data_IF_260997445342
#
_entry.id   IF_260997445342
#
_cell.length_a   1.000
_cell.length_b   1.000
_cell.length_c   1.000
_cell.angle_alpha   90.00
_cell.angle_beta   90.00
_cell.angle_gamma   90.00
#
_symmetry.space_group_name_H-M   'P 1'
#
loop_
_entity.id
_entity.type
_entity.pdbx_description
1 polymer ?
#
# COMPACT_ATOMS: atom_id res chain seq x y z
N UNK A 1 -13.89 13.73 -0.64
CA UNK A 1 -13.28 12.50 -1.02
C UNK A 1 -12.86 12.37 -2.26
N UNK A 2 -11.93 12.37 -2.82
CA UNK A 2 -11.27 11.39 -4.47
C UNK A 2 -10.61 10.18 -4.71
N UNK A 3 -11.82 9.23 -5.48
CA UNK A 3 -11.34 7.83 -5.39
C UNK A 3 -10.34 8.27 -6.63
N UNK A 4 -9.18 7.74 -6.62
CA UNK A 4 -8.14 7.73 -7.93
C UNK A 4 -8.62 6.42 -8.93
N UNK A 5 -8.80 6.07 -9.98
CA UNK A 5 -8.74 4.79 -10.75
C UNK A 5 -7.60 5.11 -11.47
N UNK A 6 -6.38 4.29 -11.57
CA UNK A 6 -5.44 3.97 -12.21
C UNK A 6 -5.34 2.52 -13.38
N UNK A 7 -5.60 2.90 -14.61
CA UNK A 7 -5.26 1.48 -15.47
C UNK A 7 -4.04 1.17 -16.01
N UNK A 8 -3.67 0.26 -16.63
CA UNK A 8 -2.44 0.01 -17.52
C UNK A 8 -2.16 0.79 -18.63
N UNK A 9 -3.48 1.34 -18.93
CA UNK A 9 -3.44 2.47 -20.07
C UNK A 9 -2.96 3.82 -19.60
N UNK A 10 -2.47 3.53 -18.20
CA UNK A 10 -1.92 5.37 -18.34
C UNK A 10 -0.39 5.19 -18.01
N UNK A 11 0.37 5.62 -18.88
CA UNK A 11 1.47 6.05 -18.80
C UNK A 11 1.83 6.76 -17.34
N UNK A 12 2.81 5.64 -16.13
CA UNK A 12 2.93 6.19 -15.08
C UNK A 12 3.92 7.20 -15.71
N UNK A 13 4.20 8.44 -14.65
CA UNK A 13 5.04 9.56 -14.88
C UNK A 13 6.62 8.51 -14.29
N UNK A 14 7.69 8.60 -14.75
CA UNK A 14 8.63 8.12 -14.76
C UNK A 14 8.88 8.72 -13.08
N UNK A 15 9.57 7.70 -12.32
CA UNK A 15 10.03 7.80 -10.41
C UNK A 15 11.18 7.58 -10.40
N UNK A 16 11.95 8.72 -9.85
CA UNK A 16 13.23 8.22 -9.27
C UNK A 16 13.33 7.63 -7.99
N UNK A 17 13.67 6.29 -8.59
CA UNK A 17 14.54 5.29 -7.12
C UNK A 17 15.06 5.56 -6.50
N UNK A 18 14.78 5.89 -5.21
CA UNK A 18 16.13 6.82 -4.13
C UNK A 18 17.15 5.28 -4.13
N UNK A 19 18.35 5.85 -4.07
CA UNK A 19 19.51 4.87 -3.95
C UNK A 19 19.25 4.11 -2.77
N UNK A 20 19.77 2.79 -2.42
CA UNK A 20 19.41 1.93 -1.43
C UNK A 20 18.20 1.15 -0.98
N UNK A 21 16.79 1.86 -2.00
CA UNK A 21 15.55 0.92 -2.02
C UNK A 21 15.12 -0.29 -2.20
N UNK A 22 14.52 -0.88 -1.76
CA UNK A 22 14.58 -2.38 -1.95
C UNK A 22 12.90 -2.21 -1.54
N UNK A 23 12.10 -3.28 -2.56
CA UNK A 23 10.72 -3.19 -2.23
C UNK A 23 10.34 -4.60 -1.89
N UNK A 24 10.11 -5.51 -1.13
CA UNK A 24 9.87 -6.73 -1.25
C UNK A 24 7.84 -6.94 -0.29
N UNK A 25 7.20 -8.16 -1.15
CA UNK A 25 6.19 -8.51 0.14
C UNK A 25 7.04 -8.70 1.17
N UNK A 26 5.80 -8.48 2.48
CA UNK A 26 6.46 -8.58 4.05
C UNK A 26 5.03 -9.65 4.53
N UNK A 27 5.24 -10.50 5.44
CA UNK A 27 4.55 -11.15 6.15
C UNK A 27 4.41 -11.51 7.76
N UNK A 28 5.66 -10.65 8.18
CA UNK A 28 5.95 -10.18 9.76
C UNK A 28 4.68 -9.67 9.82
N UNK A 29 4.38 -10.15 11.25
CA UNK A 29 2.96 -9.37 11.46
C UNK A 29 3.18 -8.76 12.46
N UNK A 30 4.24 -8.90 13.04
CA UNK A 30 5.27 -8.10 14.56
C UNK A 30 5.56 -6.40 13.33
N UNK A 31 6.37 -6.74 12.77
CA UNK A 31 6.70 -5.41 12.10
C UNK A 31 5.91 -5.27 11.26
N UNK A 32 4.57 -5.71 10.80
CA UNK A 32 3.48 -4.76 9.73
C UNK A 32 2.57 -4.10 11.12
N UNK A 33 2.83 -4.63 12.49
CA UNK A 33 1.52 -3.91 13.76
C UNK A 33 2.35 -2.85 13.44
N UNK A 34 3.79 -2.75 14.18
CA UNK A 34 4.27 -1.76 14.06
C UNK A 34 4.48 -0.03 13.41
N UNK A 35 4.36 -0.93 12.17
CA UNK A 35 4.46 0.06 11.24
C UNK A 35 3.27 0.41 10.66
N UNK A 36 2.31 -0.12 10.73
CA UNK A 36 0.46 -0.08 10.92
C UNK A 36 0.15 1.23 11.95
N UNK A 37 0.65 1.02 12.88
CA UNK A 37 -0.08 1.34 14.35
C UNK A 37 -1.13 0.74 14.23
N UNK A 38 -1.53 -0.77 14.25
CA UNK A 38 -2.29 -1.56 14.27
C UNK A 38 -1.93 -2.74 15.02
N UNK A 39 -2.68 -3.73 15.58
CA UNK A 39 -2.96 -4.79 16.76
C UNK A 39 -2.11 -5.96 15.48
N UNK A 40 -1.61 -6.97 15.99
CA UNK A 40 -0.85 -8.22 15.29
C UNK A 40 -2.47 -8.84 14.66
N UNK A 41 -3.62 -8.92 15.36
CA UNK A 41 -4.64 -9.65 15.15
C UNK A 41 -5.21 -8.88 14.45
N UNK A 42 -4.92 -8.04 14.04
CA UNK A 42 -5.76 -6.91 12.39
C UNK A 42 -4.51 -7.25 11.39
N UNK A 43 -3.53 -7.53 11.64
CA UNK A 43 -2.40 -7.58 10.47
C UNK A 43 -2.49 -9.22 10.35
N UNK A 44 -2.85 -10.45 11.06
CA UNK A 44 -2.74 -11.90 10.83
C UNK A 44 -4.54 -12.00 10.25
N UNK A 45 -5.25 -11.24 10.15
CA UNK A 45 -6.66 -11.09 9.93
C UNK A 45 -6.57 -10.79 8.13
N UNK A 46 -5.59 -9.41 8.13
CA UNK A 46 -4.96 -9.37 6.54
C UNK A 46 -4.83 -10.31 5.77
N UNK A 47 -3.81 -10.74 6.20
CA UNK A 47 -2.48 -11.79 5.56
C UNK A 47 -3.92 -12.93 5.38
N UNK A 48 -4.97 -13.34 6.41
CA UNK A 48 -5.47 -14.92 6.30
C UNK A 48 -6.13 -14.48 4.89
N UNK A 49 -6.76 -13.21 4.66
CA UNK A 49 -7.79 -12.83 3.44
C UNK A 49 -6.64 -12.43 2.28
N UNK A 50 -5.81 -13.20 2.01
CA UNK A 50 -5.06 -13.16 0.95
C UNK A 50 -4.42 -11.65 0.95
N UNK A 51 -4.18 -10.62 1.44
CA UNK A 51 -4.05 -9.32 1.26
C UNK A 51 -2.52 -9.33 1.46
N UNK A 52 -1.71 -8.30 0.59
CA UNK A 52 -0.28 -8.49 0.64
C UNK A 52 0.21 -6.86 1.33
N UNK A 53 1.08 -7.33 2.19
CA UNK A 53 1.89 -6.19 2.11
C UNK A 53 2.92 -5.70 1.86
N UNK A 54 3.65 -5.03 1.25
CA UNK A 54 4.50 -4.28 0.87
C UNK A 54 5.40 -3.28 1.72
N UNK A 55 6.57 -3.75 2.04
CA UNK A 55 7.30 -3.15 2.72
C UNK A 55 8.82 -2.45 1.76
N UNK A 56 8.36 -1.20 2.02
CA UNK A 56 10.03 -0.16 1.21
C UNK A 56 11.10 -0.47 2.20
N UNK A 57 12.02 -0.43 2.11
CA UNK A 57 13.47 -0.63 3.06
C UNK A 57 14.08 0.58 2.54
N UNK A 58 15.16 1.42 3.32
CA UNK A 58 16.20 2.07 2.65
C UNK A 58 17.52 1.65 3.67
N UNK A 59 18.73 1.08 3.21
CA UNK A 59 19.72 0.12 3.58
C UNK A 59 19.20 -0.19 4.82
N UNK A 60 18.41 -1.31 4.44
CA UNK A 60 17.77 -2.71 5.00
C UNK A 60 16.78 -2.18 6.52
N UNK A 61 16.52 -0.18 6.27
CA UNK A 61 15.54 0.34 7.64
C UNK A 61 14.64 -0.04 6.70
N UNK A 62 13.16 -0.25 7.45
CA UNK A 62 11.85 0.15 7.04
C UNK A 62 11.82 1.06 6.81
N UNK A 63 11.54 2.09 5.75
CA UNK A 63 11.24 3.12 5.46
C UNK A 63 9.99 3.89 5.26
N UNK A 64 8.88 3.04 4.17
CA UNK A 64 7.39 2.65 4.30
C UNK A 64 7.15 1.61 4.22
N UNK A 65 5.59 1.29 3.99
CA UNK A 65 4.60 0.30 3.71
C UNK A 65 3.43 0.41 3.07
N UNK A 66 2.78 -0.18 2.79
CA UNK A 66 1.28 -0.17 1.83
C UNK A 66 0.82 -1.52 1.80
N UNK A 67 -0.66 -1.51 1.75
CA UNK A 67 -1.30 -3.01 2.00
C UNK A 67 -2.13 -2.79 0.54
N UNK A 68 -2.15 -4.55 -0.07
CA UNK A 68 -3.37 -4.82 -1.22
C UNK A 68 -4.06 -5.59 -1.17
N UNK A 69 -5.29 -5.60 -1.46
CA UNK A 69 -6.66 -6.62 -1.03
C UNK A 69 -6.53 -7.31 -2.10
N UNK A 70 -6.80 -8.79 -1.75
CA UNK A 70 -7.29 -9.31 -3.28
C UNK A 70 -8.69 -10.07 -3.01
N UNK A 71 -9.53 -10.10 -4.10
CA UNK A 71 -10.71 -10.42 -4.19
C UNK A 71 -11.86 -9.50 -3.17
N UNK A 72 -11.66 -9.68 -2.15
CA UNK A 72 -12.63 -8.96 -1.27
C UNK A 72 -12.25 -7.43 -0.66
N UNK A 73 -12.25 -6.49 -0.39
CA UNK A 73 -11.61 -5.58 0.11
C UNK A 73 -12.86 -4.62 1.07
N UNK A 74 -12.83 -4.36 2.35
CA UNK A 74 -13.99 -3.27 3.20
C UNK A 74 -13.16 -1.81 3.15
N UNK A 75 -14.51 -1.12 2.60
CA UNK A 75 -13.76 -0.23 2.50
C UNK A 75 -14.29 0.87 3.95
N UNK A 76 -13.26 1.30 5.13
CA UNK A 76 -13.57 1.87 6.58
C UNK A 76 -14.60 2.56 6.21
N UNK A 77 -14.33 3.81 5.52
CA UNK A 77 -15.19 5.22 5.84
C UNK A 77 -16.84 4.48 5.11
N UNK A 78 -17.09 3.64 4.28
CA UNK A 78 -18.34 3.36 3.92
C UNK A 78 -19.46 2.38 4.49
N UNK A 79 -18.76 1.65 5.22
CA UNK A 79 -18.97 0.34 6.15
C UNK A 79 -19.22 -0.79 4.87
N UNK A 80 -18.85 -0.52 3.74
CA UNK A 80 -19.21 -0.97 2.59
C UNK A 80 -17.86 -2.31 2.03
N UNK A 81 -19.08 -4.04 2.29
CA UNK A 81 -17.57 -4.75 1.48
C UNK A 81 -18.05 -5.03 -0.04
N UNK A 82 -16.80 -4.89 -0.40
CA UNK A 82 -17.44 -4.80 -2.20
C UNK A 82 -16.41 -6.10 -2.25
N UNK A 83 -16.88 -6.78 -3.62
CA UNK A 83 -16.34 -7.82 -4.07
C UNK A 83 -15.05 -7.15 -4.89
N UNK A 84 -14.06 -7.33 -5.24
CA UNK A 84 -13.06 -6.89 -6.23
C UNK A 84 -12.94 -8.14 -7.40
N UNK A 85 -13.37 -7.25 -8.21
CA UNK A 85 -13.36 -8.39 -9.69
C UNK A 85 -11.99 -8.68 -9.46
N UNK A 86 -11.81 -10.51 -10.04
CA UNK A 86 -10.23 -10.77 -10.58
C UNK A 86 -9.32 -10.25 -10.35
N UNK A 87 -9.67 -9.27 -11.76
CA UNK A 87 -9.52 -8.18 -12.04
C UNK A 87 -8.15 -7.00 -10.80
N UNK A 88 -9.52 -6.18 -10.68
CA UNK A 88 -9.37 -5.15 -9.88
C UNK A 88 -8.45 -5.25 -8.24
N UNK A 89 -7.33 -4.67 -8.03
CA UNK A 89 -6.52 -4.63 -6.43
C UNK A 89 -7.30 -3.74 -5.79
N UNK A 90 -7.13 -3.18 -4.41
CA UNK A 90 -7.38 -1.88 -3.79
C UNK A 90 -6.52 -1.92 -3.18
N UNK A 91 -5.38 -0.67 -3.16
CA UNK A 91 -4.14 -0.48 -2.23
C UNK A 91 -5.01 0.57 -1.26
N UNK A 92 -4.53 0.22 -0.35
CA UNK A 92 -4.63 1.47 1.08
C UNK A 92 -3.78 1.12 2.60
N UNK A 93 -3.70 2.09 3.19
CA UNK A 93 -2.66 2.57 4.49
C UNK A 93 -1.39 2.21 3.68
N UNK A 94 -1.29 3.29 2.66
CA UNK A 94 0.08 3.85 2.59
C UNK A 94 0.38 4.48 3.57
N UNK A 95 2.02 4.05 4.58
CA UNK A 95 2.55 4.63 5.08
C UNK A 95 4.01 5.37 4.75
N UNK A 96 4.98 6.33 4.64
CA UNK A 96 5.74 6.59 4.81
C UNK A 96 6.69 6.92 6.41
N UNK A 97 7.73 6.51 6.56
CA UNK A 97 7.67 7.10 7.95
C UNK A 97 8.26 8.42 7.82
N UNK A 98 8.27 9.18 8.83
CA UNK A 98 8.78 10.62 8.60
C UNK A 98 9.68 11.45 8.32
N UNK A 99 10.74 10.69 9.01
CA UNK A 99 12.59 10.59 8.27
C UNK A 99 12.78 10.33 6.89
N UNK A 100 11.63 9.53 6.08
CA UNK A 100 11.97 9.26 4.88
C UNK A 100 10.85 9.74 3.95
N UNK A 101 10.27 10.89 4.51
CA UNK A 101 9.15 11.73 3.67
C UNK A 101 10.31 12.45 2.41
N UNK A 102 9.42 12.99 1.32
CA UNK A 102 9.99 13.85 0.57
C UNK A 102 11.18 12.64 -0.72
N UNK A 103 12.24 11.54 -0.18
CA UNK A 103 12.33 10.83 -0.72
C UNK A 103 11.98 10.53 -2.30
N UNK A 104 10.92 10.48 -2.66
CA UNK A 104 9.94 9.48 -3.92
C UNK A 104 9.93 8.25 -2.96
N UNK A 105 9.64 7.62 -1.91
CA UNK A 105 9.51 6.68 -1.24
C UNK A 105 8.07 5.70 -1.99
N UNK A 106 7.30 6.58 -1.22
CA UNK A 106 5.67 6.79 -1.83
C UNK A 106 5.30 6.31 -3.36
N UNK A 107 6.30 7.19 -4.42
CA UNK A 107 5.79 6.95 -5.09
C UNK A 107 6.51 5.84 -6.41
N UNK A 108 7.73 5.45 -5.42
CA UNK A 108 8.57 3.80 -6.05
C UNK A 108 8.04 2.84 -5.56
N UNK A 109 7.38 2.76 -4.26
CA UNK A 109 6.14 1.77 -3.55
C UNK A 109 5.35 1.43 -4.41
N UNK A 110 4.20 2.44 -4.75
CA UNK A 110 3.14 2.29 -5.65
C UNK A 110 3.37 1.60 -7.14
N UNK A 111 4.66 2.40 -7.72
CA UNK A 111 5.00 2.00 -8.70
C UNK A 111 5.61 0.53 -8.91
N UNK A 112 5.88 -0.03 -7.80
CA UNK A 112 6.97 -1.58 -7.61
C UNK A 112 4.99 -2.47 -7.51
N UNK A 113 4.34 -2.00 -6.56
CA UNK A 113 2.90 -2.50 -6.57
C UNK A 113 2.28 -2.30 -7.71
N UNK A 114 2.24 -1.84 -8.52
CA UNK A 114 1.99 -1.61 -10.10
C UNK A 114 2.44 -2.51 -11.17
N UNK A 115 3.70 -2.68 -10.73
CA UNK A 115 4.55 -3.15 -11.66
C UNK A 115 4.18 -4.85 -11.12
N UNK A 116 4.07 -5.24 -10.01
CA UNK A 116 4.08 -6.91 -9.68
C UNK A 116 2.60 -7.52 -10.05
N UNK A 117 2.19 -6.02 -10.73
CA UNK A 117 0.40 -6.90 -11.36
C UNK A 117 0.77 -6.97 -12.84
N UNK A 118 0.58 -7.81 -13.14
CA UNK A 118 1.10 -7.70 -14.88
C UNK A 118 0.11 -7.57 -15.45
N UNK A 119 -1.33 -7.04 -15.11
CA UNK A 119 -2.61 -6.34 -15.90
C UNK A 119 -3.58 -6.55 -14.48
N UNK A 120 -4.01 -4.83 -14.50
CA UNK A 120 -4.79 -4.63 -13.90
C UNK A 120 -5.76 -3.15 -13.34
N UNK A 121 -7.00 -2.94 -13.33
CA UNK A 121 -7.26 -1.66 -12.71
C UNK A 121 -7.28 -1.38 -10.90
N UNK A 122 -6.35 -0.15 -10.37
CA UNK A 122 -6.38 0.22 -9.21
C UNK A 122 -7.17 0.93 -8.46
N UNK A 123 -8.02 1.15 -7.18
CA UNK A 123 -8.55 1.48 -6.49
C UNK A 123 -7.60 2.26 -5.55
N UNK A 124 -7.63 3.73 -5.25
CA UNK A 124 -6.61 4.13 -4.27
C UNK A 124 -7.46 5.28 -3.76
N UNK A 125 -7.71 5.16 -2.34
CA UNK A 125 -8.16 5.94 -1.13
C UNK A 125 -7.37 6.70 0.00
N UNK A 126 -6.62 7.31 -0.87
CA UNK A 126 -5.80 8.60 1.03
C UNK A 126 -6.61 8.68 2.24
N UNK A 127 -6.71 8.56 2.91
CA UNK A 127 -7.73 8.90 4.10
C UNK A 127 -6.27 9.63 4.69
N UNK A 128 -6.78 11.17 5.03
CA UNK A 128 -5.32 11.80 4.96
C UNK A 128 -5.58 12.24 6.29
N UNK A 129 -5.34 11.91 7.44
CA UNK A 129 -5.83 11.80 8.81
C UNK A 129 -4.66 13.84 9.15
N UNK A 130 -5.24 15.18 8.34
CA UNK A 130 -5.15 16.17 9.43
C UNK A 130 -4.94 16.13 10.58
N UNK A 131 -4.55 15.32 11.46
CA UNK A 131 -4.30 16.16 13.20
C UNK A 131 -3.79 17.44 13.20
N UNK A 132 -4.94 18.63 12.87
CA UNK A 132 -4.54 19.83 13.52
C UNK A 132 -4.99 20.33 14.85
N UNK A 133 -3.77 20.02 15.72
CA UNK A 133 -4.11 20.76 17.04
C UNK A 133 -5.08 20.68 17.44
#
# INVERSE_FOLDING_TARGET
MSLYTISNLNKLPAVKIPAGLKIEVCSDATMLSTLGNTTIEEVLKRLSNDHLAFVAYINRQPAGFGWMARGKARIGELNHEFILPKKNRYLWNFRTLAEYRGLGIYPALLQYILSYLLLIVILYITSFYSSNY
#
